data_IF_561567663994
#
_entry.id   IF_561567663994
#
_cell.length_a   1.000
_cell.length_b   1.000
_cell.length_c   1.000
_cell.angle_alpha   90.00
_cell.angle_beta   90.00
_cell.angle_gamma   90.00
#
_symmetry.space_group_name_H-M   'P 1'
#
loop_
_entity.id
_entity.type
_entity.pdbx_description
1 polymer ?
#
# COMPACT_ATOMS: atom_id res chain seq x y z
N UNK A 1 6.02 -3.85 -2.51
CA UNK A 1 4.94 -4.45 -1.43
C UNK A 1 3.57 -3.93 -2.11
N UNK A 2 2.56 -4.99 -1.97
CA UNK A 2 1.01 -4.41 -2.19
C UNK A 2 0.66 -3.89 -0.77
N UNK A 3 1.24 -3.87 0.28
CA UNK A 3 0.44 -3.86 1.70
C UNK A 3 0.80 -1.73 1.95
N UNK A 4 -0.30 -1.03 1.86
CA UNK A 4 -0.86 0.17 2.01
C UNK A 4 -0.14 0.67 3.02
N UNK A 5 -0.36 -0.01 4.73
CA UNK A 5 0.07 0.13 5.62
C UNK A 5 1.41 -0.13 6.00
N UNK A 6 2.40 -0.96 5.37
CA UNK A 6 3.80 -0.87 5.56
C UNK A 6 3.41 -2.33 6.49
N UNK A 7 2.64 -2.81 7.11
CA UNK A 7 3.09 -3.99 8.08
C UNK A 7 3.75 -4.88 7.17
N UNK A 8 3.40 -5.56 5.44
CA UNK A 8 4.59 -6.18 5.57
C UNK A 8 6.18 -5.51 5.05
N UNK A 9 6.84 -6.36 5.23
CA UNK A 9 8.41 -5.68 4.85
C UNK A 9 9.28 -7.06 4.87
N UNK A 10 10.41 -6.54 4.21
CA UNK A 10 11.27 -7.72 4.03
C UNK A 10 12.36 -7.48 5.32
N UNK A 11 12.87 -8.35 6.05
CA UNK A 11 14.12 -8.74 7.18
C UNK A 11 14.79 -10.52 7.04
N UNK A 12 15.55 -10.15 6.78
CA UNK A 12 16.20 -11.32 7.26
C UNK A 12 16.11 -12.22 5.33
N UNK A 13 15.93 -11.75 4.87
CA UNK A 13 15.54 -12.64 3.25
C UNK A 13 14.08 -13.45 3.45
N UNK A 14 13.27 -12.67 4.59
CA UNK A 14 11.95 -13.35 4.51
C UNK A 14 10.94 -11.73 4.67
N UNK A 15 9.96 -12.37 3.59
CA UNK A 15 8.44 -11.04 4.18
C UNK A 15 8.39 -11.56 5.35
N UNK A 16 8.50 -10.08 6.22
CA UNK A 16 7.28 -10.50 7.93
C UNK A 16 5.77 -9.39 7.61
N UNK A 17 5.70 -9.51 8.79
CA UNK A 17 4.85 -9.20 9.20
C UNK A 17 3.94 -8.22 10.52
N UNK A 18 4.44 -6.70 10.61
CA UNK A 18 3.90 -6.49 12.03
C UNK A 18 1.78 -6.45 12.21
N UNK A 19 1.32 -7.07 12.74
CA UNK A 19 0.04 -7.20 13.13
C UNK A 19 -0.39 -5.81 13.27
N UNK A 20 0.31 -5.30 14.69
CA UNK A 20 -0.44 -3.69 14.38
C UNK A 20 -0.08 -2.90 13.58
N UNK A 21 0.40 -2.91 12.91
CA UNK A 21 0.10 -2.31 11.46
C UNK A 21 -0.86 -2.47 10.18
N UNK A 22 -1.40 -3.90 10.68
CA UNK A 22 -2.28 -4.40 9.58
C UNK A 22 -3.76 -4.00 9.92
N UNK A 23 -3.92 -3.20 8.88
CA UNK A 23 -5.50 -2.37 8.31
C UNK A 23 -6.70 -3.75 8.08
N UNK A 24 -6.27 -4.77 7.97
CA UNK A 24 -7.27 -6.11 7.74
C UNK A 24 -7.45 -5.62 6.32
N UNK A 25 -7.53 -5.42 5.05
CA UNK A 25 -7.40 -4.60 3.88
C UNK A 25 -7.51 -5.56 2.95
N UNK A 26 -7.26 -7.01 3.35
CA UNK A 26 -6.71 -8.12 2.65
C UNK A 26 -5.56 -8.59 1.30
N UNK A 27 -5.34 -6.99 0.62
CA UNK A 27 -4.58 -7.00 -0.47
C UNK A 27 -3.53 -7.97 -0.32
N UNK A 28 -2.81 -8.45 0.68
CA UNK A 28 -1.85 -9.58 0.51
C UNK A 28 -2.06 -10.92 0.27
N UNK A 29 -3.16 -10.78 0.55
CA UNK A 29 -3.94 -12.16 0.71
C UNK A 29 -3.80 -12.13 -0.83
N UNK A 30 -4.75 -11.57 -1.82
CA UNK A 30 -5.21 -11.76 -3.10
C UNK A 30 -4.45 -10.97 -3.67
N UNK A 31 -3.21 -11.13 -3.45
CA UNK A 31 -1.70 -10.68 -4.96
C UNK A 31 -0.62 -11.99 -4.20
N UNK A 32 -0.61 -12.40 -3.51
CA UNK A 32 -0.10 -13.60 -3.05
C UNK A 32 0.01 -14.64 -4.21
N UNK A 33 0.47 -14.96 -5.13
CA UNK A 33 0.49 -15.93 -6.73
C UNK A 33 0.43 -17.67 -5.42
N UNK A 34 1.14 -17.64 -3.93
CA UNK A 34 1.29 -18.54 -3.75
C UNK A 34 0.25 -18.98 -2.17
N UNK A 35 -0.58 -18.39 -2.32
CA UNK A 35 -2.43 -17.64 -0.92
C UNK A 35 -1.31 -17.87 -0.04
N UNK A 36 -0.47 -17.87 0.59
CA UNK A 36 -0.03 -18.11 1.74
C UNK A 36 -0.26 -17.02 2.89
N UNK A 37 -0.48 -15.80 3.01
CA UNK A 37 -0.80 -14.93 3.65
C UNK A 37 -2.49 -15.50 3.95
N UNK A 38 -2.82 -15.44 5.34
CA UNK A 38 -4.30 -15.77 5.66
C UNK A 38 -5.26 -14.96 6.29
N UNK A 39 -6.41 -14.78 6.64
CA UNK A 39 -7.16 -13.99 7.63
C UNK A 39 -7.44 -14.58 8.75
N UNK A 40 -6.79 -13.86 9.96
CA UNK A 40 -7.19 -14.68 11.21
C UNK A 40 -7.05 -13.00 12.60
N UNK A 41 -8.55 -13.08 13.33
CA UNK A 41 -8.84 -12.10 13.61
C UNK A 41 -8.90 -10.96 12.98
N UNK A 42 -9.47 -10.43 11.92
CA UNK A 42 -9.83 -9.29 10.97
C UNK A 42 -8.28 -8.59 10.63
N UNK A 43 -7.27 -9.95 10.78
CA UNK A 43 -5.57 -9.09 10.50
C UNK A 43 -5.12 -10.26 9.81
N UNK A 44 -4.32 -9.76 8.51
CA UNK A 44 -3.67 -11.29 8.19
C UNK A 44 -2.47 -11.53 9.15
N UNK A 45 -2.04 -13.02 8.34
CA UNK A 45 -1.36 -13.72 9.61
C UNK A 45 -0.57 -14.96 8.22
N UNK A 46 0.04 -15.07 8.86
CA UNK A 46 1.65 -15.81 7.68
C UNK A 46 2.89 -16.30 8.83
N UNK A 47 3.39 -17.50 8.40
CA UNK A 47 4.58 -18.00 8.92
C UNK A 47 5.84 -16.40 8.92
N UNK A 48 5.98 -16.26 10.43
CA UNK A 48 6.98 -15.22 10.93
C UNK A 48 8.41 -15.27 10.59
N UNK A 49 9.08 -17.10 10.35
CA UNK A 49 10.00 -17.48 10.62
C UNK A 49 10.48 -17.98 11.94
N UNK A 50 9.75 -17.64 12.71
CA UNK A 50 10.38 -17.66 14.07
C UNK A 50 11.39 -16.47 14.44
N UNK A 51 10.99 -15.35 14.19
CA UNK A 51 11.60 -14.52 14.67
C UNK A 51 12.27 -13.81 15.53
N UNK A 52 11.25 -14.60 16.67
CA UNK A 52 11.98 -13.80 18.26
C UNK A 52 12.93 -15.10 18.45
N UNK A 53 12.89 -16.50 18.10
CA UNK A 53 13.68 -17.97 18.48
C UNK A 53 15.03 -17.71 18.08
N UNK A 54 15.39 -16.66 16.05
CA UNK A 54 15.90 -16.94 15.41
C UNK A 54 16.80 -15.83 15.84
N UNK A 55 16.61 -14.76 16.39
CA UNK A 55 17.18 -13.52 17.38
C UNK A 55 17.89 -13.43 18.24
N UNK A 56 17.34 -15.04 19.24
CA UNK A 56 17.57 -15.32 20.43
C UNK A 56 18.94 -16.20 20.19
N UNK A 57 19.90 -16.62 18.76
CA UNK A 57 20.35 -17.48 18.42
C UNK A 57 20.13 -19.01 17.92
N UNK A 58 18.82 -18.98 18.14
CA UNK A 58 18.36 -20.30 17.84
C UNK A 58 17.74 -20.80 16.38
N UNK A 59 17.12 -21.72 16.12
CA UNK A 59 16.53 -22.21 14.89
C UNK A 59 15.20 -22.13 14.93
N UNK A 60 14.58 -22.06 13.68
CA UNK A 60 12.67 -21.82 13.53
C UNK A 60 12.36 -23.46 14.24
N UNK A 61 11.49 -23.31 14.83
CA UNK A 61 10.42 -24.41 15.61
C UNK A 61 10.66 -26.08 14.59
N UNK A 62 9.77 -24.98 13.48
CA UNK A 62 9.42 -26.74 12.42
C UNK A 62 10.94 -27.14 12.09
N UNK A 63 11.95 -26.28 11.94
CA UNK A 63 13.12 -27.47 11.49
C UNK A 63 13.85 -28.01 12.85
N UNK A 64 13.71 -27.30 14.05
CA UNK A 64 14.38 -28.20 15.18
C UNK A 64 13.89 -29.19 15.28
N UNK A 65 12.53 -29.20 14.92
CA UNK A 65 11.27 -30.63 14.93
C UNK A 65 11.45 -31.69 14.11
N UNK A 66 12.19 -31.28 12.97
CA UNK A 66 12.20 -32.31 11.94
C UNK A 66 13.06 -33.92 11.92
N UNK A 67 12.49 -34.64 12.07
CA UNK A 67 13.40 -35.68 12.70
C UNK A 67 14.59 -36.48 11.30
N UNK A 68 13.41 -35.79 10.59
CA UNK A 68 14.44 -36.52 8.85
C UNK A 68 15.35 -35.57 8.43
N UNK A 69 15.79 -34.27 8.92
CA UNK A 69 16.44 -33.23 8.59
C UNK A 69 16.04 -33.23 6.94
N UNK A 70 14.83 -32.87 6.85
CA UNK A 70 14.02 -32.51 5.46
C UNK A 70 14.20 -31.09 5.24
N UNK A 71 13.63 -30.30 6.70
CA UNK A 71 13.87 -29.05 7.16
C UNK A 71 15.60 -28.57 7.52
N UNK A 72 16.10 -27.51 6.87
CA UNK A 72 16.74 -26.46 7.14
C UNK A 72 17.41 -25.16 7.13
N UNK A 73 18.00 -24.32 8.01
CA UNK A 73 18.12 -23.24 8.36
C UNK A 73 19.19 -22.40 8.13
N UNK A 74 19.79 -21.20 7.43
CA UNK A 74 20.74 -20.88 7.62
C UNK A 74 20.52 -19.68 6.30
N UNK A 75 21.96 -19.53 6.02
CA UNK A 75 22.12 -18.07 5.18
C UNK A 75 21.90 -19.04 3.56
N UNK A 76 21.32 -17.94 2.62
CA UNK A 76 20.71 -18.86 1.48
C UNK A 76 21.79 -19.10 0.64
N UNK A 77 22.88 -18.72 0.18
CA UNK A 77 23.79 -19.63 -0.17
C UNK A 77 24.31 -20.91 0.22
N UNK A 78 24.37 -21.15 1.95
CA UNK A 78 24.61 -22.46 2.12
C UNK A 78 23.62 -23.14 1.65
N UNK A 79 22.22 -22.71 1.97
CA UNK A 79 21.23 -23.51 1.34
C UNK A 79 20.91 -24.10 0.64
N UNK A 80 20.91 -23.45 -0.21
CA UNK A 80 21.42 -23.39 -1.67
C UNK A 80 22.30 -24.66 -2.57
N UNK A 81 23.67 -24.41 -1.92
CA UNK A 81 24.86 -25.37 -2.27
C UNK A 81 23.74 -26.77 -1.78
N UNK A 82 23.48 -26.68 -0.60
CA UNK A 82 23.05 -28.05 -0.24
C UNK A 82 22.19 -28.74 -0.64
N UNK A 83 20.79 -27.88 -0.99
CA UNK A 83 20.08 -28.38 -1.97
C UNK A 83 20.17 -28.87 -3.46
N UNK A 84 21.31 -28.41 -4.05
CA UNK A 84 21.58 -28.72 -5.30
C UNK A 84 22.32 -29.80 -4.73
N UNK A 85 22.79 -30.04 -4.19
CA UNK A 85 23.87 -31.20 -3.52
C UNK A 85 22.92 -32.87 -3.40
N UNK A 86 22.10 -32.16 -2.64
CA UNK A 86 20.19 -33.05 -2.41
C UNK A 86 19.75 -33.58 -3.74
N UNK A 87 19.63 -32.52 -4.69
CA UNK A 87 19.03 -33.09 -6.05
C UNK A 87 19.85 -33.75 -6.74
N UNK A 88 21.19 -33.36 -7.08
CA UNK A 88 21.98 -34.59 -7.58
C UNK A 88 21.78 -35.82 -7.32
N UNK A 89 21.58 -36.24 -5.81
CA UNK A 89 21.16 -37.37 -5.29
C UNK A 89 19.95 -37.88 -5.86
N UNK A 90 18.82 -36.99 -5.58
CA UNK A 90 17.40 -37.14 -5.92
C UNK A 90 17.32 -37.64 -7.22
N UNK A 91 17.67 -37.00 -8.02
CA UNK A 91 17.94 -37.03 -9.63
C UNK A 91 18.10 -38.38 -10.43
N UNK A 92 18.77 -39.27 -9.24
CA UNK A 92 19.28 -40.46 -9.91
C UNK A 92 17.94 -41.62 -9.53
N UNK A 93 17.34 -41.10 -8.55
CA UNK A 93 15.88 -41.87 -8.75
C UNK A 93 14.42 -41.26 -9.34
N UNK A 94 14.65 -40.23 -9.21
CA UNK A 94 13.29 -39.19 -9.57
C UNK A 94 13.98 -38.01 -10.35
N UNK A 95 14.02 -38.80 -12.15
CA UNK A 95 14.84 -38.15 -13.34
C UNK A 95 14.04 -36.04 -13.65
N UNK A 96 12.74 -36.03 -12.85
CA UNK A 96 11.97 -34.68 -13.13
C UNK A 96 12.07 -34.20 -11.51
N UNK A 97 13.04 -34.51 -10.57
CA UNK A 97 13.38 -33.63 -9.98
C UNK A 97 14.28 -32.53 -10.19
N UNK A 98 13.60 -31.56 -9.04
CA UNK A 98 13.80 -30.25 -9.09
C UNK A 98 14.23 -28.88 -8.01
N UNK A 99 14.97 -28.11 -8.26
CA UNK A 99 14.98 -26.87 -7.18
C UNK A 99 13.62 -26.48 -7.74
N UNK A 100 13.05 -25.33 -6.21
CA UNK A 100 12.11 -24.45 -6.41
C UNK A 100 12.30 -23.70 -5.55
N UNK A 101 11.85 -22.22 -5.61
CA UNK A 101 12.51 -20.96 -5.15
C UNK A 101 14.23 -20.43 -5.58
N UNK A 102 14.66 -21.15 -5.83
CA UNK A 102 16.16 -20.28 -6.27
C UNK A 102 16.20 -19.28 -7.64
N UNK A 103 15.01 -19.31 -7.99
CA UNK A 103 14.74 -17.96 -8.96
C UNK A 103 13.26 -17.21 -9.11
N UNK A 104 12.09 -18.37 -8.74
CA UNK A 104 10.92 -18.18 -8.60
C UNK A 104 10.57 -17.09 -7.67
N UNK A 105 9.89 -15.83 -8.43
CA UNK A 105 9.32 -14.56 -7.77
C UNK A 105 10.36 -13.46 -7.20
N UNK A 106 11.38 -13.83 -7.93
CA UNK A 106 12.79 -13.28 -7.87
C UNK A 106 14.06 -13.65 -7.20
N UNK A 107 13.33 -14.86 -6.49
CA UNK A 107 14.21 -15.73 -5.37
C UNK A 107 13.17 -15.92 -3.91
N UNK A 108 13.01 -16.93 -3.83
CA UNK A 108 12.56 -17.21 -2.64
C UNK A 108 12.99 -17.45 -1.21
N UNK A 109 12.70 -16.58 -0.25
CA UNK A 109 13.28 -16.95 0.81
C UNK A 109 13.10 -18.68 1.68
N UNK A 110 12.17 -19.29 0.86
CA UNK A 110 11.85 -21.10 1.37
C UNK A 110 12.78 -21.50 -0.09
N UNK A 111 13.29 -22.52 -0.16
CA UNK A 111 14.10 -23.42 -1.00
C UNK A 111 13.90 -24.97 -0.52
N UNK A 112 13.06 -25.15 -1.96
CA UNK A 112 12.48 -26.72 -1.98
C UNK A 112 13.02 -27.71 -3.07
N UNK A 113 13.44 -28.84 -2.81
CA UNK A 113 13.87 -29.78 -3.41
C UNK A 113 12.79 -30.56 -3.61
N UNK A 114 12.29 -30.91 -5.09
CA UNK A 114 10.99 -31.56 -5.36
C UNK A 114 11.63 -32.71 -6.20
N UNK A 115 10.85 -34.07 -5.85
CA UNK A 115 11.10 -35.53 -6.69
C UNK A 115 10.66 -35.25 -7.99
N UNK A 116 9.30 -34.27 -8.50
CA UNK A 116 8.99 -34.02 -9.97
C UNK A 116 8.51 -32.46 -9.95
N UNK A 117 7.52 -32.21 -10.59
CA UNK A 117 7.31 -30.75 -11.01
C UNK A 117 6.36 -30.09 -10.11
N UNK A 118 6.31 -28.88 -9.94
CA UNK A 118 6.14 -28.14 -8.98
C UNK A 118 4.40 -28.08 -8.67
N UNK A 119 3.68 -28.69 -10.08
CA UNK A 119 2.47 -29.01 -10.39
C UNK A 119 1.81 -30.10 -9.23
N UNK A 120 2.37 -30.71 -9.36
CA UNK A 120 2.13 -32.16 -8.39
C UNK A 120 2.39 -31.91 -7.02
N UNK A 121 2.66 -30.63 -6.80
CA UNK A 121 2.73 -30.24 -5.29
C UNK A 121 1.94 -29.42 -4.72
N UNK A 122 0.74 -28.76 -5.32
CA UNK A 122 0.13 -27.69 -5.69
C UNK A 122 0.61 -26.75 -6.00
N UNK A 123 2.05 -26.54 -6.00
CA UNK A 123 2.75 -25.19 -5.90
C UNK A 123 2.77 -24.65 -7.74
N UNK A 124 2.71 -23.15 -7.68
CA UNK A 124 2.45 -22.82 -8.86
C UNK A 124 3.98 -22.63 -9.69
N UNK A 125 3.72 -23.22 -11.06
CA UNK A 125 5.30 -23.60 -11.96
C UNK A 125 5.71 -21.90 -12.03
N UNK A 126 5.17 -20.86 -12.43
CA UNK A 126 5.57 -19.44 -12.88
C UNK A 126 4.45 -18.68 -11.78
N UNK A 127 4.76 -18.52 -10.30
CA UNK A 127 4.58 -17.73 -9.72
C UNK A 127 4.95 -16.06 -9.71
N UNK A 128 3.94 -15.58 -10.58
CA UNK A 128 3.83 -14.30 -10.87
C UNK A 128 2.69 -13.24 -10.28
N UNK A 129 2.95 -12.04 -9.56
CA UNK A 129 1.61 -11.01 -9.52
C UNK A 129 0.63 -10.87 -10.41
N UNK A 130 -0.28 -11.55 -10.07
CA UNK A 130 -1.48 -10.78 -11.58
C UNK A 130 -1.33 -9.67 -11.92
N UNK A 131 -1.79 -9.30 -13.15
CA UNK A 131 -1.11 -8.26 -14.28
C UNK A 131 -2.11 -7.10 -13.75
N UNK A 132 -3.73 -7.29 -13.11
CA UNK A 132 -4.06 -6.41 -12.89
C UNK A 132 -3.74 -5.65 -11.62
N UNK A 133 -3.47 -6.63 -10.77
CA UNK A 133 -2.72 -6.03 -9.32
C UNK A 133 -1.34 -4.87 -9.80
N UNK A 134 -0.83 -5.61 -11.03
CA UNK A 134 0.74 -4.60 -11.37
C UNK A 134 0.27 -3.41 -11.81
N UNK A 135 -0.83 -3.68 -12.71
CA UNK A 135 -1.48 -2.32 -13.55
C UNK A 135 -1.76 -1.13 -12.73
N UNK A 136 -2.70 -1.81 -11.27
CA UNK A 136 -3.76 -0.83 -10.47
C UNK A 136 -2.26 -0.47 -9.79
N UNK A 137 -1.31 -0.93 -10.01
CA UNK A 137 -0.53 0.12 -8.81
C UNK A 137 0.68 0.81 -9.42
N UNK A 138 0.99 0.28 -10.37
CA UNK A 138 1.88 0.83 -11.23
C UNK A 138 1.41 2.34 -12.75
N UNK A 139 0.19 2.04 -12.99
CA UNK A 139 -0.06 2.41 -14.06
C UNK A 139 -1.36 3.92 -13.00
N UNK A 140 -2.86 3.12 -12.49
CA UNK A 140 -3.78 3.18 -11.89
C UNK A 140 -3.63 4.64 -11.01
N UNK A 141 -2.97 3.98 -9.81
CA UNK A 141 -2.61 4.78 -8.84
C UNK A 141 -1.42 5.99 -8.73
N UNK A 142 -0.91 5.88 -9.67
CA UNK A 142 0.00 7.13 -10.07
C UNK A 142 -0.41 8.00 -10.88
N UNK A 143 -1.32 7.67 -11.63
CA UNK A 143 -2.06 8.38 -12.51
C UNK A 143 -3.47 9.23 -11.70
N UNK A 144 -4.05 8.15 -10.88
CA UNK A 144 -4.71 8.95 -10.31
C UNK A 144 -4.36 9.90 -9.36
N UNK A 145 -3.83 9.62 -8.47
CA UNK A 145 -2.91 10.85 -7.90
C UNK A 145 -2.55 11.83 -8.67
N UNK A 146 -1.83 11.93 -9.71
CA UNK A 146 -1.71 13.19 -10.68
C UNK A 146 -2.65 13.75 -11.16
N UNK A 147 -3.61 13.17 -11.46
CA UNK A 147 -4.81 13.96 -11.90
C UNK A 147 -5.60 14.47 -10.62
N UNK A 148 -5.49 13.58 -9.44
CA UNK A 148 -6.10 14.55 -8.31
C UNK A 148 -5.70 16.03 -7.88
N UNK A 149 -4.07 15.71 -8.06
CA UNK A 149 -3.50 17.31 -7.76
C UNK A 149 -3.55 17.82 -8.82
N UNK A 150 -3.60 17.88 -10.12
CA UNK A 150 -4.37 18.91 -10.96
C UNK A 150 -5.35 19.16 -10.63
N UNK A 151 -6.65 18.82 -10.78
CA UNK A 151 -7.76 18.97 -10.34
C UNK A 151 -8.11 19.91 -8.88
N UNK A 152 -6.94 19.99 -8.09
CA UNK A 152 -6.90 20.53 -6.88
C UNK A 152 -6.41 22.05 -7.08
N UNK A 153 -5.10 22.25 -7.75
CA UNK A 153 -4.34 23.03 -8.25
C UNK A 153 -5.30 23.94 -9.08
N UNK A 154 -6.23 23.17 -10.23
CA UNK A 154 -6.79 24.22 -11.09
C UNK A 154 -8.20 25.03 -10.69
N UNK A 155 -8.91 23.88 -9.13
CA UNK A 155 -9.93 24.69 -8.55
C UNK A 155 -9.37 25.88 -7.73
N UNK A 156 -7.99 25.37 -7.32
CA UNK A 156 -7.81 26.30 -6.04
C UNK A 156 -7.03 28.14 -7.00
N UNK A 157 -6.73 27.95 -7.94
CA UNK A 157 -6.30 28.81 -9.23
C UNK A 157 -7.47 29.40 -9.70
N UNK A 158 -8.73 29.12 -10.17
CA UNK A 158 -10.46 29.53 -9.99
C UNK A 158 -10.67 30.00 -8.85
N UNK A 159 -10.65 29.67 -7.99
CA UNK A 159 -11.07 30.15 -6.48
C UNK A 159 -10.12 31.33 -5.85
N UNK A 160 -9.19 31.75 -6.11
CA UNK A 160 -8.10 33.00 -6.46
C UNK A 160 -8.77 33.56 -7.20
N UNK A 161 -9.06 33.89 -8.11
CA UNK A 161 -9.71 34.51 -9.39
C UNK A 161 -10.80 34.96 -9.00
N UNK A 162 -11.41 34.21 -9.15
CA UNK A 162 -12.88 34.33 -8.85
C UNK A 162 -12.65 34.83 -6.95
N UNK A 163 -12.14 35.19 -6.00
CA UNK A 163 -12.02 35.84 -5.12
C UNK A 163 -11.31 37.24 -5.32
N UNK A 164 -10.52 37.40 -6.40
CA UNK A 164 -9.93 38.62 -6.85
C UNK A 164 -10.99 39.57 -7.30
N UNK A 165 -11.80 38.91 -8.49
CA UNK A 165 -13.15 39.79 -9.19
C UNK A 165 -14.23 39.91 -8.37
N UNK A 166 -14.50 38.81 -7.02
CA UNK A 166 -15.80 39.54 -5.91
C UNK A 166 -14.98 40.91 -5.10
N UNK A 167 -13.55 40.80 -5.05
CA UNK A 167 -13.26 42.12 -4.10
C UNK A 167 -13.25 43.28 -4.92
N UNK A 168 -12.52 43.27 -6.76
CA UNK A 168 -12.85 44.30 -7.38
C UNK A 168 -14.25 44.67 -7.55
N UNK A 169 -15.19 43.71 -7.57
CA UNK A 169 -16.56 44.08 -7.94
C UNK A 169 -17.13 45.53 -6.87
N UNK A 170 -17.53 44.88 -5.03
CA UNK A 170 -17.58 45.08 -4.27
C UNK A 170 -16.73 46.71 -4.21
N UNK A 171 -15.09 46.53 -4.45
CA UNK A 171 -14.84 48.03 -4.59
C UNK A 171 -15.52 48.88 -5.51
N UNK A 172 -15.21 48.60 -6.86
CA UNK A 172 -16.62 49.08 -7.81
C UNK A 172 -18.06 50.10 -7.23
N UNK A 173 -18.79 48.62 -6.71
CA UNK A 173 -20.21 48.80 -6.06
C UNK A 173 -19.64 50.45 -4.94
N UNK A 174 -19.23 50.17 -4.27
CA UNK A 174 -18.54 51.34 -3.43
C UNK A 174 -18.18 52.23 -3.80
N UNK A 175 -17.25 52.70 -4.42
CA UNK A 175 -16.73 54.06 -5.45
C UNK A 175 -17.83 54.51 -5.94
N UNK A 176 -18.86 53.56 -7.25
CA UNK A 176 -20.01 53.96 -7.35
C UNK A 176 -20.95 54.52 -6.31
N UNK A 177 -21.21 54.18 -4.96
CA UNK A 177 -21.87 54.71 -4.03
C UNK A 177 -21.36 56.12 -3.58
N UNK A 178 -20.25 56.04 -3.35
CA UNK A 178 -19.39 57.10 -2.57
C UNK A 178 -19.56 58.76 -3.73
N UNK A 179 -19.43 58.13 -4.79
CA UNK A 179 -19.22 59.18 -6.12
C UNK A 179 -20.97 59.91 -6.38
N UNK A 180 -21.98 59.12 -5.95
CA UNK A 180 -23.62 58.98 -5.78
C UNK A 180 -23.82 60.13 -4.57
N UNK A 181 -22.84 60.17 -3.71
CA UNK A 181 -23.42 60.81 -2.29
C UNK A 181 -22.76 61.97 -2.15
N UNK A 182 -21.60 62.19 -3.05
CA UNK A 182 -20.97 63.71 -3.85
C UNK A 182 -21.51 64.02 -4.88
N UNK A 183 -22.32 63.85 -5.90
CA UNK A 183 -22.93 64.28 -6.45
C UNK A 183 -24.32 64.89 -6.97
N UNK A 184 -24.78 64.22 -5.81
CA UNK A 184 -26.20 65.56 -5.59
C UNK A 184 -26.98 63.95 -4.67
N UNK A 185 -27.81 65.18 -3.77
CA UNK A 185 -29.17 64.44 -2.69
C UNK A 185 -28.49 63.36 -1.65
N UNK A 186 -28.18 64.65 -0.51
CA UNK A 186 -28.77 63.77 0.33
C UNK A 186 -30.06 63.62 0.75
N UNK A 187 -30.76 62.07 0.66
CA UNK A 187 -32.13 61.97 1.24
C UNK A 187 -32.24 61.97 2.62
N UNK A 188 -32.24 63.50 2.90
CA UNK A 188 -33.01 63.75 4.22
C UNK A 188 -34.05 62.64 4.87
N UNK A 189 -34.14 61.81 5.79
CA UNK A 189 -34.95 61.40 6.60
C UNK A 189 -35.36 61.94 7.56
N UNK A 190 -35.67 63.26 7.55
CA UNK A 190 -36.17 63.96 8.77
C UNK A 190 -37.45 63.53 9.05
N UNK A 191 -37.02 62.58 10.47
CA UNK A 191 -37.97 62.16 11.57
C UNK A 191 -38.91 63.21 11.77
N UNK A 192 -40.04 63.18 11.68
CA UNK A 192 -41.36 64.00 12.16
C UNK A 192 -41.61 63.60 13.73
N UNK A 193 -40.93 64.61 14.63
CA UNK A 193 -41.01 64.71 16.35
C UNK A 193 -41.10 66.47 16.42
N UNK A 194 -42.36 66.94 16.38
CA UNK A 194 -43.02 67.62 17.50
C UNK A 194 -43.78 68.74 17.24
N UNK A 195 -45.32 69.03 17.67
CA UNK A 195 -45.52 69.50 18.76
C UNK A 195 -46.80 69.38 19.47
N UNK A 196 -46.46 69.32 20.88
CA UNK A 196 -47.60 69.34 21.77
C UNK A 196 -48.33 71.00 22.43
N UNK A 197 -49.40 70.75 22.52
CA UNK A 197 -50.10 71.76 23.37
C UNK A 197 -50.19 73.05 22.33
N UNK A 198 -51.32 73.78 22.21
CA UNK A 198 -52.46 74.94 22.55
C UNK A 198 -53.70 74.65 22.31
N UNK A 199 -54.19 75.03 23.35
CA UNK A 199 -55.86 75.84 22.86
C UNK A 199 -57.07 74.30 22.54
#
# INVERSE_FOLDING_TARGET
TVCPTGALYKEDGLTRLDRTKCSGCTYCVDACPFGVPKMYEERSSKCDGCAAVVKAGGEPWCVKTCPSHALMYGEREEILAEAKTRLATLQKRYPNARLYGETEAGGLGVIMVLPDEPGAFDLPANPQIPLSVTAWQKVVQPFSLAMTGLSIAVTGVAAVIARRNHVQEVKRLHAAVDNRTVDGEAVDSETGEREERAA
#
